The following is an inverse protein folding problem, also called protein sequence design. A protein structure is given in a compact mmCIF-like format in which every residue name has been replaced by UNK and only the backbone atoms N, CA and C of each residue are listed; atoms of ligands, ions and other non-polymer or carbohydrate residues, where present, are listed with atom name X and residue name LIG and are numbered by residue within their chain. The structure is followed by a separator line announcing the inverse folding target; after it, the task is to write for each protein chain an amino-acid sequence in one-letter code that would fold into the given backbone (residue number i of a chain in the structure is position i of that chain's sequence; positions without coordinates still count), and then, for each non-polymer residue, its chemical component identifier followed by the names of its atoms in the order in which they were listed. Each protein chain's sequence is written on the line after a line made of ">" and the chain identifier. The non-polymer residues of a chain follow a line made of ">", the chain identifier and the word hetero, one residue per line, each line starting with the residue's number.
data_IF_665565701842
#
_entry.id   IF_665565701842
#
_cell.length_a   1.000
_cell.length_b   1.000
_cell.length_c   1.000
_cell.angle_alpha   90.00
_cell.angle_beta   90.00
_cell.angle_gamma   90.00
#
_symmetry.space_group_name_H-M   'P 1'
#
loop_
_entity.id
_entity.type
_entity.pdbx_description
1 polymer ?
#
# COMPACT_ATOMS: atom_id res chain seq x y z
N UNK A 1 -35.38 -7.45 -41.21
CA UNK A 1 -34.84 -6.37 -40.31
C UNK A 1 -33.96 -7.63 -39.12
N UNK A 2 -32.38 -7.39 -39.55
CA UNK A 2 -32.13 -8.40 -38.35
C UNK A 2 -31.85 -8.25 -37.06
N UNK A 3 -32.19 -9.07 -35.88
CA UNK A 3 -32.21 -8.42 -34.68
C UNK A 3 -30.75 -8.34 -34.34
N UNK A 4 -29.65 -7.37 -34.51
CA UNK A 4 -28.26 -7.96 -34.44
C UNK A 4 -27.93 -6.91 -34.28
N UNK A 5 -28.29 -5.44 -33.92
CA UNK A 5 -27.24 -4.34 -33.70
C UNK A 5 -27.65 -3.82 -32.38
N UNK A 6 -27.42 -4.44 -31.48
CA UNK A 6 -26.99 -3.61 -30.07
C UNK A 6 -25.43 -3.86 -29.62
N UNK A 7 -25.54 -2.19 -29.58
CA UNK A 7 -24.45 -1.24 -29.64
C UNK A 7 -23.44 -2.33 -27.97
N UNK A 8 -22.16 -2.40 -27.99
CA UNK A 8 -21.49 -2.79 -27.21
C UNK A 8 -21.60 -2.15 -25.92
N UNK A 9 -22.36 -2.93 -24.87
CA UNK A 9 -22.45 -1.94 -23.27
C UNK A 9 -21.29 -1.49 -23.01
N UNK A 10 -20.95 -0.15 -22.34
CA UNK A 10 -19.82 0.19 -21.61
C UNK A 10 -20.03 -0.37 -20.34
N UNK A 11 -18.47 -0.30 -20.38
CA UNK A 11 -18.10 -1.29 -18.87
C UNK A 11 -18.55 -0.76 -17.73
N UNK A 12 -19.79 0.68 -17.16
CA UNK A 12 -20.21 0.72 -16.61
C UNK A 12 -21.35 0.00 -16.46
N UNK A 13 -21.91 0.11 -17.99
CA UNK A 13 -23.23 -0.49 -17.83
C UNK A 13 -23.67 -1.98 -17.91
N UNK A 14 -22.09 -2.56 -18.29
CA UNK A 14 -21.92 -3.95 -18.40
C UNK A 14 -21.70 -3.77 -15.89
N UNK A 15 -21.40 -3.66 -15.80
CA UNK A 15 -21.62 -3.68 -14.27
C UNK A 15 -22.55 -3.51 -13.66
N UNK A 16 -23.43 -2.62 -14.08
CA UNK A 16 -24.94 -2.34 -14.06
C UNK A 16 -25.71 -3.84 -14.09
N UNK A 17 -25.48 -4.29 -14.91
CA UNK A 17 -26.02 -5.21 -15.77
C UNK A 17 -25.87 -6.52 -15.06
N UNK A 18 -24.86 -7.11 -14.57
CA UNK A 18 -24.39 -7.94 -13.64
C UNK A 18 -24.69 -7.74 -12.15
N UNK A 19 -25.41 -6.48 -11.75
CA UNK A 19 -25.73 -6.40 -10.47
C UNK A 19 -27.40 -6.39 -10.25
N UNK A 20 -27.86 -5.98 -11.62
CA UNK A 20 -29.12 -6.71 -11.52
C UNK A 20 -29.93 -7.39 -11.89
N UNK A 21 -28.73 -8.37 -12.57
CA UNK A 21 -28.95 -10.06 -13.01
C UNK A 21 -28.56 -10.88 -11.80
N UNK A 22 -27.74 -10.38 -10.84
CA UNK A 22 -27.50 -11.01 -9.13
C UNK A 22 -28.17 -10.90 -8.86
N UNK A 23 -29.48 -9.94 -8.60
CA UNK A 23 -30.41 -9.39 -7.66
C UNK A 23 -31.14 -10.80 -7.58
N UNK A 24 -30.89 -11.02 -6.28
CA UNK A 24 -32.48 -12.74 -5.81
C UNK A 24 -32.05 -13.76 -6.32
N UNK A 25 -30.72 -14.30 -6.62
CA UNK A 25 -30.59 -15.84 -6.33
C UNK A 25 -30.20 -16.14 -5.30
N UNK A 26 -30.55 -16.55 -4.19
CA UNK A 26 -30.21 -17.16 -3.06
C UNK A 26 -28.75 -17.67 -3.05
N UNK A 27 -27.73 -17.34 -2.72
CA UNK A 27 -26.33 -18.17 -3.04
C UNK A 27 -26.62 -19.05 -1.59
N UNK A 28 -26.43 -20.21 -1.94
CA UNK A 28 -26.08 -21.16 -1.32
C UNK A 28 -25.45 -20.77 -0.11
N UNK A 29 -25.59 -21.07 0.94
CA UNK A 29 -24.95 -21.07 2.68
C UNK A 29 -23.64 -21.56 2.78
N UNK A 30 -22.91 -22.46 1.56
CA UNK A 30 -21.42 -22.92 0.98
C UNK A 30 -21.09 -21.71 0.47
N UNK A 31 -21.65 -21.60 -0.43
CA UNK A 31 -21.23 -20.67 -1.51
C UNK A 31 -21.00 -18.62 -0.86
N UNK A 32 -21.94 -18.51 0.20
CA UNK A 32 -22.00 -17.55 0.72
C UNK A 32 -20.89 -17.44 1.46
N UNK A 33 -20.66 -18.13 2.32
CA UNK A 33 -19.76 -18.79 3.44
C UNK A 33 -18.30 -18.32 2.34
N UNK A 34 -17.77 -19.26 1.17
CA UNK A 34 -16.66 -19.58 0.65
C UNK A 34 -16.35 -18.23 0.05
N UNK A 35 -17.08 -17.04 -0.34
CA UNK A 35 -17.17 -16.08 -0.35
C UNK A 35 -16.89 -15.13 0.12
N UNK A 36 -17.36 -15.02 1.30
CA UNK A 36 -17.25 -14.53 2.72
C UNK A 36 -15.46 -14.90 3.35
N UNK A 37 -15.34 -16.10 3.30
CA UNK A 37 -14.12 -16.57 3.57
C UNK A 37 -12.78 -16.45 2.60
N UNK A 38 -13.28 -16.08 1.67
CA UNK A 38 -12.33 -15.80 0.59
C UNK A 38 -12.21 -14.09 0.89
N UNK A 39 -12.91 -13.25 0.90
CA UNK A 39 -13.30 -11.64 1.79
C UNK A 39 -12.37 -11.87 2.78
N UNK A 40 -12.71 -13.05 4.28
CA UNK A 40 -12.25 -12.65 5.44
C UNK A 40 -10.64 -12.82 4.80
N UNK A 41 -10.19 -13.97 4.08
CA UNK A 41 -8.81 -14.21 3.58
C UNK A 41 -8.31 -13.22 2.82
N UNK A 42 -8.60 -12.35 1.97
CA UNK A 42 -8.38 -11.09 1.76
C UNK A 42 -8.74 -10.23 2.22
N UNK A 43 -9.33 -10.08 3.37
CA UNK A 43 -8.96 -8.91 4.51
C UNK A 43 -7.87 -9.10 5.16
N UNK A 44 -7.96 -10.45 5.99
CA UNK A 44 -6.74 -11.01 7.11
C UNK A 44 -5.51 -10.73 6.48
N UNK A 45 -5.03 -10.91 4.80
CA UNK A 45 -4.22 -10.63 4.14
C UNK A 45 -3.83 -9.36 3.66
N UNK A 46 -4.50 -8.36 3.66
CA UNK A 46 -5.21 -6.67 3.55
C UNK A 46 -5.49 -5.66 4.43
N UNK A 47 -5.76 -6.30 5.99
CA UNK A 47 -5.80 -5.42 6.56
C UNK A 47 -4.77 -4.89 7.47
N UNK A 48 -4.14 -4.69 7.14
CA UNK A 48 -2.62 -3.38 7.59
C UNK A 48 -2.19 -2.63 6.45
N UNK A 49 -1.54 -3.40 5.14
CA UNK A 49 -0.43 -2.75 4.31
C UNK A 49 -1.67 -2.44 3.34
N UNK A 50 -1.44 -1.06 3.39
CA UNK A 50 -1.55 -0.12 1.88
C UNK A 50 -1.73 -1.04 0.55
N UNK A 51 -3.02 -1.71 -0.05
CA UNK A 51 -2.96 -2.30 -1.32
C UNK A 51 -2.13 -1.74 -2.42
N UNK A 52 -1.28 -2.75 -2.31
CA UNK A 52 -0.39 -2.48 -3.61
C UNK A 52 -0.61 -2.87 -5.17
N UNK A 53 -0.59 -2.33 -6.33
CA UNK A 53 -1.19 -2.84 -7.40
C UNK A 53 -0.43 -2.47 -8.76
N UNK A 54 0.26 -4.02 -8.59
CA UNK A 54 0.77 -4.43 -9.52
C UNK A 54 2.28 -3.60 -10.65
N UNK A 55 2.90 -4.44 -11.14
CA UNK A 55 4.17 -4.39 -11.73
C UNK A 55 4.67 -3.19 -12.41
N UNK A 56 3.36 -2.30 -13.10
CA UNK A 56 3.60 -1.34 -13.59
C UNK A 56 4.03 0.12 -13.20
N UNK A 57 5.05 0.57 -13.91
CA UNK A 57 6.09 1.17 -13.55
C UNK A 57 5.07 2.53 -13.15
N UNK A 58 5.42 3.38 -12.12
CA UNK A 58 4.63 4.10 -11.07
C UNK A 58 4.85 6.10 -12.23
N UNK A 59 3.80 5.94 -13.33
CA UNK A 59 4.50 7.64 -14.22
C UNK A 59 4.44 8.69 -13.55
N UNK A 60 4.15 9.25 -12.19
CA UNK A 60 4.12 10.37 -11.53
C UNK A 60 5.73 10.41 -10.76
N UNK A 61 6.13 8.91 -10.46
CA UNK A 61 7.60 8.99 -10.14
C UNK A 61 8.49 9.61 -10.58
N UNK A 62 8.92 10.76 -9.74
CA UNK A 62 10.77 11.46 -10.75
C UNK A 62 11.80 10.24 -10.76
N UNK A 63 12.98 10.27 -11.24
CA UNK A 63 13.86 9.22 -11.04
C UNK A 63 14.69 9.85 -9.59
N UNK A 64 14.54 11.26 -9.63
CA UNK A 64 14.95 11.35 -7.87
C UNK A 64 14.52 10.78 -6.87
N UNK A 65 12.78 10.66 -7.20
CA UNK A 65 12.00 10.02 -6.31
C UNK A 65 12.46 8.49 -6.12
N UNK A 66 12.60 7.73 -6.94
CA UNK A 66 12.84 6.23 -7.12
C UNK A 66 14.22 6.12 -6.50
N UNK A 67 15.44 6.81 -6.42
CA UNK A 67 16.22 7.20 -5.92
C UNK A 67 17.11 7.58 -4.55
N UNK A 68 15.69 8.45 -4.20
CA UNK A 68 15.78 8.19 -2.56
C UNK A 68 14.50 6.90 -1.65
N UNK A 69 13.86 6.96 -2.31
CA UNK A 69 13.13 5.45 -1.86
C UNK A 69 14.11 4.21 -1.84
N UNK A 70 14.89 3.94 -3.26
CA UNK A 70 15.68 2.95 -2.95
C UNK A 70 16.99 3.08 -1.78
N UNK A 71 17.32 4.33 -2.11
CA UNK A 71 18.08 4.66 -0.02
C UNK A 71 17.74 4.92 0.63
N UNK A 72 16.61 4.84 0.99
CA UNK A 72 15.71 4.57 2.52
C UNK A 72 15.03 2.63 2.19
N UNK A 73 15.01 2.75 1.45
CA UNK A 73 14.72 1.02 1.63
C UNK A 73 15.84 0.25 1.98
N UNK A 74 17.43 0.77 1.00
CA UNK A 74 18.67 0.00 1.67
C UNK A 74 18.74 0.26 3.25
N UNK A 75 18.63 1.32 3.69
CA UNK A 75 19.26 1.43 5.13
C UNK A 75 17.44 0.60 6.13
N UNK A 76 16.49 0.71 5.67
CA UNK A 76 15.52 -0.24 6.50
C UNK A 76 15.68 -1.40 6.27
N UNK A 77 16.12 -2.16 5.05
CA UNK A 77 16.27 -3.42 5.09
C UNK A 77 17.67 -3.53 5.66
N UNK A 78 18.71 -3.39 5.97
CA UNK A 78 19.81 -3.37 6.62
C UNK A 78 19.39 -3.22 7.58
N UNK A 79 18.67 -2.37 9.12
CA UNK A 79 17.66 -2.41 10.59
C UNK A 79 17.06 -3.91 10.66
N UNK A 80 16.60 -4.06 9.49
CA UNK A 80 15.80 -5.44 9.64
C UNK A 80 16.59 -6.52 9.73
N UNK A 81 17.55 -6.80 9.25
CA UNK A 81 18.31 -7.36 9.02
C UNK A 81 19.22 -7.84 10.09
N UNK A 82 19.52 -6.35 10.79
CA UNK A 82 20.50 -6.90 12.24
C UNK A 82 19.18 -6.86 13.30
N UNK A 83 18.37 -6.30 13.08
CA UNK A 83 17.18 -6.98 14.46
C UNK A 83 16.64 -8.34 14.11
N UNK A 84 16.78 -8.68 13.22
CA UNK A 84 16.65 -10.23 12.80
C UNK A 84 17.63 -11.16 12.46
N UNK A 85 18.80 -11.01 13.17
CA UNK A 85 19.91 -11.90 13.25
C UNK A 85 19.73 -13.36 13.73
N UNK A 86 20.41 -14.26 13.22
CA UNK A 86 20.26 -15.59 13.82
C UNK A 86 20.62 -15.93 15.14
N UNK A 87 21.64 -14.68 15.57
CA UNK A 87 22.62 -14.85 16.51
C UNK A 87 22.45 -14.18 17.43
N UNK A 88 20.87 -13.55 17.77
CA UNK A 88 20.69 -12.15 18.73
C UNK A 88 19.25 -13.48 19.49
N UNK A 89 19.46 -13.52 21.02
CA UNK A 89 18.10 -14.25 21.84
C UNK A 89 16.93 -13.03 21.28
N UNK A 90 16.54 -14.00 21.97
CA UNK A 90 15.28 -14.04 21.36
C UNK A 90 14.45 -12.51 21.91
N UNK A 91 14.67 -12.23 23.18
CA UNK A 91 14.29 -10.97 23.95
C UNK A 91 15.26 -9.84 23.56
N UNK A 92 16.46 -9.58 23.45
CA UNK A 92 16.91 -8.64 22.03
C UNK A 92 16.10 -8.75 20.96
N UNK A 93 16.22 -9.47 20.49
CA UNK A 93 15.50 -9.18 19.08
C UNK A 93 14.07 -8.31 18.71
N UNK A 94 12.95 -9.04 20.55
CA UNK A 94 11.57 -8.20 20.85
C UNK A 94 11.86 -7.11 20.99
N UNK A 95 12.67 -6.36 21.67
CA UNK A 95 13.28 -5.11 22.17
C UNK A 95 13.75 -4.12 21.29
N UNK A 96 14.77 -4.88 20.49
CA UNK A 96 15.33 -3.97 19.48
C UNK A 96 14.05 -4.18 17.84
N UNK A 97 12.92 -4.74 18.05
CA UNK A 97 11.69 -4.87 17.29
C UNK A 97 10.95 -3.56 17.48
N UNK A 98 10.35 -3.45 19.06
CA UNK A 98 9.61 -2.55 19.76
C UNK A 98 10.07 -1.14 19.27
N UNK A 99 11.32 -0.59 19.31
CA UNK A 99 12.11 0.13 19.35
C UNK A 99 12.26 0.80 17.84
N UNK A 100 12.44 -0.45 17.42
CA UNK A 100 11.86 0.43 15.78
C UNK A 100 10.92 0.25 15.24
N UNK A 101 9.63 -0.19 15.97
CA UNK A 101 8.42 0.30 15.42
C UNK A 101 8.07 1.75 15.74
N UNK A 102 8.54 2.02 16.48
CA UNK A 102 8.62 3.45 17.11
C UNK A 102 9.33 4.54 16.42
N UNK A 103 10.37 4.21 16.50
CA UNK A 103 11.18 5.03 15.30
C UNK A 103 10.81 5.01 13.42
N UNK A 104 10.35 3.88 13.31
CA UNK A 104 9.55 4.13 12.39
C UNK A 104 8.10 4.66 12.41
N UNK A 105 7.57 4.97 13.30
CA UNK A 105 6.34 5.62 13.60
C UNK A 105 6.39 7.15 13.47
N UNK A 106 7.64 7.56 14.53
CA UNK A 106 8.35 8.70 14.73
C UNK A 106 8.98 9.82 13.53
N UNK A 107 9.17 8.47 12.24
CA UNK A 107 9.51 8.92 11.05
C UNK A 107 8.10 9.31 9.97
N UNK A 108 7.31 8.42 10.24
CA UNK A 108 5.90 8.78 9.52
C UNK A 108 5.49 10.05 10.09
N UNK A 109 5.74 10.32 11.49
CA UNK A 109 4.74 11.63 12.28
C UNK A 109 5.04 12.76 11.42
N UNK A 110 6.85 12.53 11.22
CA UNK A 110 7.58 13.34 10.70
C UNK A 110 7.32 14.47 9.09
N UNK A 111 7.12 13.21 8.40
CA UNK A 111 6.93 12.70 7.29
C UNK A 111 5.66 13.30 6.89
N UNK A 112 4.39 12.87 7.62
CA UNK A 112 3.22 14.13 7.31
C UNK A 112 3.32 15.65 7.80
N UNK A 113 4.52 15.44 8.79
CA UNK A 113 4.42 17.24 9.25
C UNK A 113 4.75 18.19 7.94
N UNK A 114 6.01 16.84 7.71
CA UNK A 114 6.81 18.13 6.42
C UNK A 114 6.27 18.17 5.42
N UNK A 115 5.13 16.64 4.67
CA UNK A 115 4.56 17.56 3.88
C UNK A 115 3.43 18.22 4.01
N UNK A 116 2.51 18.23 5.32
CA UNK A 116 1.28 19.76 5.44
C UNK A 116 2.34 21.16 5.26
N UNK A 117 3.11 20.90 5.94
CA UNK A 117 4.44 21.99 5.53
C UNK A 117 4.33 22.36 4.01
N UNK A 118 4.77 21.69 3.60
CA UNK A 118 5.29 22.14 2.14
C UNK A 118 4.04 22.08 1.43
N UNK A 119 2.58 21.76 1.86
CA UNK A 119 1.18 21.87 1.16
C UNK A 119 1.28 23.39 1.52
N UNK A 120 1.22 23.79 3.04
CA UNK A 120 0.91 25.26 3.46
C UNK A 120 1.86 25.75 3.07
N UNK A 121 2.33 25.79 2.42
CA UNK A 121 3.23 27.02 2.32
C UNK A 121 3.55 26.88 0.44
N UNK A 122 2.26 27.02 -0.62
CA UNK A 122 2.07 27.08 -1.79
C UNK A 122 3.12 28.07 -2.63
N UNK A 123 3.98 28.91 -2.01
CA UNK A 123 3.91 30.37 -1.93
C UNK A 123 4.50 30.40 -3.91
N UNK A 124 4.81 29.53 -4.62
CA UNK A 124 5.36 29.67 -5.98
C UNK A 124 5.15 28.43 -6.52
N UNK A 125 4.21 27.14 -6.35
CA UNK A 125 4.24 25.73 -6.52
C UNK A 125 3.46 25.80 -8.16
N UNK A 126 3.55 25.34 -9.04
CA UNK A 126 2.43 24.47 -10.01
C UNK A 126 1.47 23.78 -9.59
N UNK A 127 0.52 23.74 -10.20
CA UNK A 127 -0.47 22.48 -9.63
C UNK A 127 0.28 21.08 -9.91
N UNK A 128 1.26 20.93 -11.19
CA UNK A 128 2.11 20.12 -11.54
C UNK A 128 3.04 19.31 -10.27
N UNK A 129 3.85 20.56 -10.06
CA UNK A 129 5.15 20.31 -8.71
C UNK A 129 4.32 20.05 -7.27
N UNK A 130 3.18 20.32 -7.07
CA UNK A 130 2.30 20.23 -5.61
C UNK A 130 1.99 18.96 -5.98
N UNK A 131 1.36 18.45 -6.98
CA UNK A 131 1.19 16.41 -7.74
C UNK A 131 2.43 15.98 -7.03
N UNK A 132 3.39 16.50 -7.31
CA UNK A 132 4.42 15.29 -7.45
C UNK A 132 5.23 15.67 -5.86
N UNK A 133 5.11 16.66 -5.43
CA UNK A 133 5.59 17.13 -3.60
C UNK A 133 4.16 15.86 -3.33
N UNK A 134 2.98 15.98 -3.21
CA UNK A 134 2.23 14.97 -2.74
C UNK A 134 2.47 13.99 -2.60
N UNK A 135 2.84 13.37 -4.03
CA UNK A 135 2.64 12.00 -4.76
C UNK A 135 4.14 11.40 -3.53
N UNK A 136 5.05 12.21 -3.89
CA UNK A 136 6.52 11.54 -3.08
C UNK A 136 6.72 11.48 -1.71
N UNK A 137 5.77 12.37 -0.63
CA UNK A 137 5.18 11.89 0.55
C UNK A 137 4.48 10.86 0.87
N UNK A 138 3.49 10.88 0.14
CA UNK A 138 2.16 9.94 0.11
C UNK A 138 3.11 8.29 -0.51
N UNK A 139 3.72 8.46 -0.83
CA UNK A 139 4.95 7.02 -1.25
C UNK A 139 5.83 6.85 -0.12
N UNK A 140 6.34 7.96 0.62
CA UNK A 140 7.28 7.53 1.85
C UNK A 140 6.39 7.12 3.00
N UNK A 141 5.49 7.97 3.39
CA UNK A 141 4.36 7.72 4.77
C UNK A 141 4.13 6.31 4.56
N UNK A 142 3.62 6.00 3.10
CA UNK A 142 3.26 4.75 2.73
C UNK A 142 4.34 3.97 2.98
N UNK A 143 5.60 3.83 2.69
CA UNK A 143 6.20 2.83 2.65
C UNK A 143 6.89 2.33 3.93
N UNK A 144 6.99 3.68 4.93
CA UNK A 144 7.49 3.45 6.10
C UNK A 144 6.28 2.95 7.14
N UNK A 145 4.79 2.92 6.70
CA UNK A 145 3.62 2.20 7.50
C UNK A 145 3.86 1.26 7.20
N UNK A 146 3.87 0.85 5.66
CA UNK A 146 3.75 -0.70 5.37
C UNK A 146 4.92 -1.31 6.01
N UNK A 147 6.30 -1.10 6.04
CA UNK A 147 7.36 -1.18 6.81
C UNK A 147 7.45 -1.76 8.41
N UNK A 148 6.47 -0.14 9.13
CA UNK A 148 5.91 -0.71 10.54
C UNK A 148 5.40 -2.17 10.90
N UNK A 149 4.07 -2.30 9.94
CA UNK A 149 3.21 -3.27 9.84
C UNK A 149 3.88 -4.65 9.69
N UNK A 150 4.59 -4.73 8.73
CA UNK A 150 5.22 -5.69 8.52
C UNK A 150 6.19 -6.60 9.73
N UNK A 151 7.19 -5.22 9.89
CA UNK A 151 8.04 -5.57 11.07
C UNK A 151 6.97 -6.21 12.36
N UNK A 152 6.42 -5.55 12.82
CA UNK A 152 4.97 -5.66 13.59
C UNK A 152 4.53 -7.16 13.66
N UNK A 153 4.04 -7.74 12.56
CA UNK A 153 4.04 -9.26 12.49
C UNK A 153 4.75 -10.46 12.32
N UNK A 154 6.20 -9.79 12.36
CA UNK A 154 7.53 -10.53 12.38
C UNK A 154 8.14 -11.27 11.38
N UNK A 155 9.30 -11.57 11.43
CA UNK A 155 10.32 -12.24 9.88
C UNK A 155 9.80 -12.39 8.87
N UNK A 156 8.89 -13.61 9.42
CA UNK A 156 8.25 -14.14 7.97
C UNK A 156 7.58 -13.32 7.10
N UNK A 157 6.73 -12.40 7.80
CA UNK A 157 6.03 -11.30 7.29
C UNK A 157 6.57 -10.73 6.17
N UNK A 158 8.04 -10.15 6.71
CA UNK A 158 9.21 -9.21 5.92
C UNK A 158 9.56 -9.92 4.85
N UNK A 159 9.96 -11.20 5.30
CA UNK A 159 10.05 -12.28 3.83
C UNK A 159 9.53 -12.39 3.11
N UNK A 160 8.33 -12.61 3.21
CA UNK A 160 7.41 -12.85 2.00
C UNK A 160 7.01 -11.60 1.28
N UNK A 161 7.14 -10.87 1.74
CA UNK A 161 6.92 -9.48 1.05
C UNK A 161 7.54 -9.30 0.33
N UNK A 162 9.19 -9.30 0.39
CA UNK A 162 10.14 -8.63 -0.38
C UNK A 162 10.09 -10.04 -1.37
N UNK A 163 9.99 -11.35 -1.16
CA UNK A 163 9.68 -12.47 -2.21
C UNK A 163 8.67 -12.33 -3.41
N UNK A 164 7.78 -11.45 -2.69
CA UNK A 164 6.80 -11.56 -3.66
C UNK A 164 6.39 -10.08 -4.10
N UNK A 165 8.04 -9.43 -3.86
CA UNK A 165 8.30 -8.41 -4.55
C UNK A 165 7.34 -6.98 -4.60
N UNK A 166 6.27 -7.05 -3.28
CA UNK A 166 5.17 -5.95 -2.74
C UNK A 166 5.97 -4.81 -2.05
N UNK A 167 6.86 -4.84 -2.13
CA UNK A 167 7.29 -3.51 -1.07
C UNK A 167 7.53 -2.06 -2.11
N UNK A 168 6.65 -0.98 -1.42
CA UNK A 168 6.25 -0.23 -1.61
C UNK A 168 7.44 0.95 -2.49
N UNK A 169 8.24 1.35 -1.71
CA UNK A 169 9.82 1.14 -1.70
C UNK A 169 10.77 0.90 -3.41
N UNK A 170 10.42 -0.19 -3.85
CA UNK A 170 11.00 -1.03 -4.81
C UNK A 170 9.93 -0.56 -6.14
N UNK A 171 9.23 0.50 -6.00
CA UNK A 171 8.65 1.24 -7.26
C UNK A 171 7.59 0.55 -7.33
N UNK A 172 6.43 0.18 -6.51
CA UNK A 172 5.28 -0.62 -6.82
C UNK A 172 4.50 0.27 -6.60
N UNK A 173 3.05 0.43 -6.65
CA UNK A 173 2.07 1.25 -6.98
C UNK A 173 1.54 1.52 -5.82
N UNK A 174 0.93 2.45 -5.47
CA UNK A 174 0.39 2.85 -4.52
C UNK A 174 -1.25 3.03 -4.62
N UNK A 175 -2.27 2.22 -3.76
CA UNK A 175 -3.67 2.25 -4.26
C UNK A 175 -4.06 3.70 -3.20
N UNK A 176 -4.36 4.85 -4.47
CA UNK A 176 -4.29 6.23 -3.78
C UNK A 176 -5.73 6.04 -3.04
N UNK A 177 -7.10 5.47 -3.33
CA UNK A 177 -8.20 5.49 -2.51
C UNK A 177 -7.84 5.26 -1.28
N UNK A 178 -7.31 4.47 -1.19
CA UNK A 178 -6.59 3.53 0.21
C UNK A 178 -6.10 4.25 0.99
N UNK A 179 -5.09 5.07 0.27
CA UNK A 179 -4.16 6.16 0.96
C UNK A 179 -5.00 7.15 1.46
N UNK A 180 -5.64 8.25 0.82
CA UNK A 180 -6.03 9.29 1.15
C UNK A 180 -7.50 8.44 2.13
N UNK A 181 -8.33 7.57 2.62
CA UNK A 181 -9.14 7.05 3.46
C UNK A 181 -8.16 6.94 4.71
N UNK A 182 -6.81 6.35 4.64
CA UNK A 182 -6.04 5.91 6.06
C UNK A 182 -5.91 7.21 6.17
N UNK A 183 -5.03 8.45 5.51
CA UNK A 183 -4.07 9.57 5.82
C UNK A 183 -5.04 10.88 5.70
N UNK A 184 -6.18 10.39 5.24
CA UNK A 184 -6.91 12.02 4.74
C UNK A 184 -6.29 13.06 3.53
N UNK A 185 -5.56 12.12 3.22
CA UNK A 185 -4.77 13.25 2.35
C UNK A 185 -5.55 13.14 0.56
#
# INVERSE_FOLDING_TARGET
>A
MSANDVPPLNRHQRLRYIKKGVGRRRLGRAEASKIEDKRRREMEGARGAIAITSRSPDRIRSQHDALVEMATWEDIHRKINHIFRPEQHPEDIEEARVAYIDDLQAVVDRLIADAQEAIDSPKTLSTGNLRRITHHYRRLVAGHHQIRDLVQQGKDAVDAAIEDEVIIFEGQRLNRLEFRRIYGW
#
